data_IF_211244001757
#
_entry.id   IF_211244001757
#
_cell.length_a   1.000
_cell.length_b   1.000
_cell.length_c   1.000
_cell.angle_alpha   90.00
_cell.angle_beta   90.00
_cell.angle_gamma   90.00
#
_symmetry.space_group_name_H-M   'P 1'
#
loop_
_entity.id
_entity.type
_entity.pdbx_description
1 polymer ?
#
# COMPACT_ATOMS: atom_id res chain seq x y z
N UNK A 1 11.86 13.81 17.13
CA UNK A 1 12.39 13.86 18.15
C UNK A 1 12.69 12.92 19.05
N UNK A 2 11.23 13.53 19.69
CA UNK A 2 10.40 12.63 21.05
C UNK A 2 10.20 11.34 20.75
N UNK A 3 10.03 11.08 19.48
CA UNK A 3 9.80 8.98 18.74
C UNK A 3 11.10 8.31 18.82
N UNK A 4 12.18 9.48 18.06
CA UNK A 4 13.45 8.64 18.09
C UNK A 4 13.87 8.57 19.61
N UNK A 5 13.91 9.61 20.28
CA UNK A 5 14.48 9.29 21.95
C UNK A 5 13.48 8.16 22.29
N UNK A 6 12.38 7.85 22.31
CA UNK A 6 12.31 6.89 23.30
C UNK A 6 12.53 5.41 22.32
N UNK A 7 12.41 5.45 21.07
CA UNK A 7 12.86 4.23 20.18
C UNK A 7 14.76 3.63 20.81
N UNK A 8 15.25 5.16 21.02
CA UNK A 8 16.11 4.83 22.12
C UNK A 8 16.34 4.14 23.07
N UNK A 9 15.40 5.02 23.98
CA UNK A 9 15.31 4.95 25.09
C UNK A 9 14.57 2.88 25.56
N UNK A 10 14.10 2.66 25.13
CA UNK A 10 13.99 1.02 24.62
C UNK A 10 14.52 0.49 23.76
N UNK A 11 14.93 0.15 22.83
CA UNK A 11 15.75 -0.54 22.45
C UNK A 11 15.26 -0.94 21.10
N UNK A 12 14.20 -0.36 20.47
CA UNK A 12 13.66 0.09 19.52
C UNK A 12 13.89 0.21 18.17
N UNK A 13 13.78 -0.38 16.83
CA UNK A 13 14.58 0.05 15.80
C UNK A 13 13.56 1.73 15.38
N UNK A 14 14.01 2.48 14.53
CA UNK A 14 13.33 3.83 14.15
C UNK A 14 14.10 4.01 12.70
N UNK A 15 13.36 4.13 12.18
CA UNK A 15 12.53 4.66 10.64
C UNK A 15 12.73 5.63 11.05
N UNK A 16 13.62 6.78 10.51
CA UNK A 16 13.75 8.28 10.39
C UNK A 16 12.59 8.54 9.18
N UNK A 17 12.01 10.09 9.68
CA UNK A 17 11.43 10.75 8.71
C UNK A 17 11.88 10.74 6.98
N UNK A 18 11.45 10.92 6.16
CA UNK A 18 11.57 10.83 4.80
C UNK A 18 12.37 9.14 4.21
N UNK A 19 12.02 8.37 5.41
CA UNK A 19 12.66 6.55 4.67
C UNK A 19 11.50 6.04 4.00
N UNK A 20 10.22 6.57 4.04
CA UNK A 20 9.07 6.14 3.50
C UNK A 20 7.72 5.60 4.33
N UNK A 21 6.94 5.15 3.47
CA UNK A 21 5.50 4.87 4.06
C UNK A 21 5.72 3.65 5.08
N UNK A 22 5.68 3.50 6.43
CA UNK A 22 5.62 2.46 7.16
C UNK A 22 5.34 0.83 6.78
N UNK A 23 4.33 0.79 5.99
CA UNK A 23 3.92 -0.42 5.32
C UNK A 23 4.93 -0.75 3.84
N UNK A 24 5.42 -0.08 3.68
CA UNK A 24 5.77 -0.11 2.45
C UNK A 24 7.58 -0.21 3.11
N UNK A 25 8.11 0.11 3.91
CA UNK A 25 9.81 -0.14 4.50
C UNK A 25 9.58 -1.42 5.15
N UNK A 26 8.54 -1.59 6.29
CA UNK A 26 8.31 -3.18 6.49
C UNK A 26 8.17 -4.60 5.38
N UNK A 27 7.80 -4.36 4.12
CA UNK A 27 7.71 -4.91 3.18
C UNK A 27 8.76 -5.29 2.60
N UNK A 28 9.41 -3.96 2.40
CA UNK A 28 11.66 -4.00 2.53
C UNK A 28 12.56 -4.80 3.05
N UNK A 29 11.85 -4.31 4.50
CA UNK A 29 13.06 -4.33 5.47
C UNK A 29 13.42 -5.14 6.60
N UNK A 30 11.65 -5.79 6.75
CA UNK A 30 11.42 -6.60 8.00
C UNK A 30 10.46 -7.62 8.15
N UNK A 31 9.35 -7.51 7.31
CA UNK A 31 8.43 -8.50 7.21
C UNK A 31 9.03 -10.08 6.74
N UNK A 32 8.63 -11.24 7.50
CA UNK A 32 9.08 -11.97 7.40
C UNK A 32 7.78 -13.17 7.46
N UNK A 33 7.83 -13.67 6.30
CA UNK A 33 6.43 -15.04 6.03
C UNK A 33 6.03 -15.65 7.50
N UNK A 34 5.01 -16.22 7.64
CA UNK A 34 4.81 -16.84 8.65
C UNK A 34 4.56 -15.93 10.45
N UNK A 35 5.32 -15.16 10.00
CA UNK A 35 5.30 -14.33 11.37
C UNK A 35 4.20 -13.36 11.88
N UNK A 36 3.70 -13.23 12.96
CA UNK A 36 2.90 -12.06 13.32
C UNK A 36 3.49 -10.76 13.22
N UNK A 37 2.26 -9.61 13.14
CA UNK A 37 2.28 -8.48 13.23
C UNK A 37 1.27 -7.33 13.56
N UNK A 38 1.43 -6.90 14.77
CA UNK A 38 0.82 -5.83 15.48
C UNK A 38 0.88 -4.89 15.40
N UNK A 39 0.28 -3.83 14.58
CA UNK A 39 0.67 -2.21 14.62
C UNK A 39 -0.24 -1.35 14.62
N UNK A 40 -0.04 0.05 14.86
CA UNK A 40 -1.19 0.87 15.51
C UNK A 40 -1.47 1.73 14.16
N UNK A 41 -1.48 1.42 12.64
CA UNK A 41 -1.86 1.58 11.78
C UNK A 41 -3.16 0.77 11.17
N UNK A 42 -4.11 0.71 10.44
CA UNK A 42 -5.30 0.40 10.02
C UNK A 42 -4.74 -0.50 9.32
N UNK A 43 -3.76 0.05 8.26
CA UNK A 43 -2.86 -0.83 6.99
C UNK A 43 -1.89 -1.81 7.16
N UNK A 44 -2.25 -2.14 8.05
CA UNK A 44 -0.87 -3.25 9.06
C UNK A 44 -1.11 -4.53 8.21
N UNK A 45 -2.51 -4.79 7.59
CA UNK A 45 -2.79 -6.02 7.19
C UNK A 45 -1.77 -5.91 5.49
N UNK A 46 -1.21 -4.69 4.88
CA UNK A 46 -0.18 -5.15 4.03
C UNK A 46 1.02 -6.14 3.83
N UNK A 47 0.93 -6.81 5.25
CA UNK A 47 2.31 -7.48 5.37
C UNK A 47 1.86 -9.27 5.47
N UNK A 48 0.48 -8.90 4.93
CA UNK A 48 -0.36 -10.00 4.58
C UNK A 48 -0.18 -10.63 2.70
N UNK A 49 0.51 -9.68 2.64
CA UNK A 49 1.07 -9.80 1.10
C UNK A 49 2.37 -10.90 0.87
N UNK A 50 3.20 -10.50 1.90
CA UNK A 50 4.22 -11.51 1.55
C UNK A 50 4.08 -12.81 2.62
N UNK A 51 2.68 -12.95 3.01
CA UNK A 51 2.61 -14.46 3.95
C UNK A 51 2.44 -14.03 5.45
N UNK A 52 2.71 -12.81 5.97
CA UNK A 52 1.96 -12.17 7.53
C UNK A 52 1.12 -12.56 8.30
N UNK A 53 0.36 -13.18 9.43
CA UNK A 53 -0.54 -12.45 10.22
C UNK A 53 -0.52 -11.00 10.41
N UNK A 54 -0.93 -10.05 9.74
CA UNK A 54 -0.16 -8.34 10.74
C UNK A 54 -1.94 -7.59 10.19
N UNK A 55 -1.94 -7.69 11.70
CA UNK A 55 -3.24 -6.80 12.23
C UNK A 55 -3.42 -5.32 13.01
N UNK A 56 -3.84 -4.54 12.27
CA UNK A 56 -3.90 -3.43 12.99
C UNK A 56 -5.10 -3.11 14.03
N UNK A 57 -4.17 -2.83 15.17
CA UNK A 57 -5.03 -2.16 16.61
C UNK A 57 -5.07 -1.25 17.25
N UNK A 58 -5.92 -0.57 18.29
CA UNK A 58 -5.34 0.37 19.03
C UNK A 58 -3.79 0.93 19.25
N UNK A 59 -3.30 1.76 19.63
CA UNK A 59 -2.08 2.14 19.44
C UNK A 59 -1.85 2.17 21.21
N UNK A 60 -2.86 2.12 22.37
CA UNK A 60 -2.52 1.55 23.49
C UNK A 60 -2.16 -0.38 23.42
N UNK A 61 -2.95 -0.78 22.67
CA UNK A 61 -2.81 -2.71 22.23
C UNK A 61 -1.62 -2.74 21.98
N UNK A 62 -1.10 -2.25 21.05
CA UNK A 62 -0.01 -1.76 20.68
C UNK A 62 0.98 -1.67 21.84
N UNK A 63 1.18 -0.59 22.74
CA UNK A 63 2.03 -0.39 23.27
C UNK A 63 1.82 -1.17 24.44
N UNK A 64 0.87 -2.10 24.85
CA UNK A 64 0.74 -3.22 25.67
C UNK A 64 1.77 -4.10 25.43
N UNK A 65 1.24 -4.57 24.05
CA UNK A 65 1.86 -5.61 23.38
C UNK A 65 3.71 -5.47 23.45
N UNK A 66 4.19 -4.28 23.25
CA UNK A 66 5.91 -3.51 23.00
C UNK A 66 6.32 -4.18 24.46
N UNK A 67 5.12 -3.92 25.27
CA UNK A 67 5.60 -3.86 27.10
C UNK A 67 5.62 -5.78 27.48
N UNK A 68 5.57 -6.50 26.40
CA UNK A 68 5.70 -7.84 26.65
C UNK A 68 3.79 -8.65 27.07
N UNK A 69 2.93 -7.50 26.99
CA UNK A 69 1.56 -8.20 27.55
C UNK A 69 0.95 -8.49 26.19
N UNK A 70 -0.22 -9.28 26.38
CA UNK A 70 -0.59 -10.61 25.54
C UNK A 70 -2.30 -8.81 24.66
N UNK A 71 -2.12 -9.47 23.76
CA UNK A 71 -3.06 -9.26 22.76
C UNK A 71 -4.16 -10.16 22.10
N UNK A 72 -5.44 -10.28 22.48
CA UNK A 72 -5.91 -11.21 22.27
C UNK A 72 -7.21 -10.98 21.34
N UNK A 73 -7.26 -11.28 20.35
CA UNK A 73 -8.33 -11.77 19.15
C UNK A 73 -9.58 -12.57 19.27
N UNK A 74 -10.68 -12.10 19.28
CA UNK A 74 -11.45 -13.55 18.94
C UNK A 74 -11.12 -14.17 17.94
N UNK A 75 -11.59 -15.19 17.80
CA UNK A 75 -11.04 -16.51 16.42
C UNK A 75 -11.54 -15.90 15.57
N UNK A 76 -11.05 -15.30 14.45
CA UNK A 76 -11.94 -14.97 13.35
C UNK A 76 -12.53 -16.19 12.34
N UNK A 77 -13.59 -16.25 11.33
CA UNK A 77 -13.94 -17.00 10.59
C UNK A 77 -12.77 -16.93 9.34
N UNK A 78 -12.77 -17.74 8.84
CA UNK A 78 -11.77 -17.43 7.19
C UNK A 78 -12.82 -17.58 6.12
N UNK A 79 -12.68 -16.57 5.39
CA UNK A 79 -12.91 -16.84 3.94
C UNK A 79 -11.61 -16.94 3.15
N UNK A 80 -12.12 -17.73 2.41
CA UNK A 80 -11.59 -17.90 0.87
C UNK A 80 -11.74 -17.36 -0.09
N UNK A 81 -10.80 -16.49 -0.68
CA UNK A 81 -11.13 -15.71 -2.25
C UNK A 81 -10.13 -16.75 -3.09
N UNK A 82 -10.86 -17.28 -4.04
CA UNK A 82 -10.35 -18.27 -4.92
C UNK A 82 -10.09 -17.59 -6.15
N UNK A 83 -8.95 -16.96 -6.43
CA UNK A 83 -8.33 -16.45 -7.69
C UNK A 83 -7.94 -17.69 -8.78
N UNK A 84 -8.34 -17.59 -10.02
CA UNK A 84 -8.33 -18.02 -11.46
C UNK A 84 -8.08 -17.63 -12.41
N UNK A 85 -7.18 -17.77 -13.36
CA UNK A 85 -6.72 -17.18 -14.56
C UNK A 85 -5.50 -16.21 -14.25
N UNK A 86 -5.40 -15.26 -14.98
CA UNK A 86 -4.37 -14.21 -14.97
C UNK A 86 -5.02 -12.47 -15.38
N UNK A 87 -4.85 -11.82 -15.01
CA UNK A 87 -5.08 -10.52 -15.34
C UNK A 87 -4.85 -9.86 -16.76
N UNK A 88 -5.70 -9.12 -17.72
CA UNK A 88 -5.93 -9.08 -18.53
C UNK A 88 -4.61 -7.25 -18.76
N UNK A 89 -4.44 -7.27 -20.34
CA UNK A 89 -3.68 -6.19 -20.14
C UNK A 89 -4.59 -5.13 -19.58
N UNK A 90 -3.71 -3.87 -18.63
CA UNK A 90 -4.08 -2.73 -18.11
C UNK A 90 -5.72 -3.13 -17.00
N UNK A 91 -5.49 -4.28 -16.56
CA UNK A 91 -6.31 -5.02 -15.18
C UNK A 91 -5.43 -4.99 -13.87
N UNK A 92 -5.45 -3.93 -12.89
CA UNK A 92 -4.29 -3.89 -12.07
C UNK A 92 -4.92 -4.69 -10.65
N UNK A 93 -3.96 -4.99 -9.54
CA UNK A 93 -4.56 -5.60 -8.62
C UNK A 93 -5.79 -4.83 -7.98
N UNK A 94 -5.34 -3.50 -7.96
CA UNK A 94 -6.14 -2.96 -7.35
C UNK A 94 -7.76 -2.74 -8.13
N UNK A 95 -7.96 -3.44 -9.12
CA UNK A 95 -9.12 -4.28 -9.67
C UNK A 95 -9.89 -5.18 -9.07
N UNK A 96 -8.81 -5.73 -8.62
CA UNK A 96 -9.23 -7.47 -7.83
C UNK A 96 -9.61 -7.20 -6.44
N UNK A 97 -9.10 -5.96 -5.73
CA UNK A 97 -9.63 -5.79 -4.68
C UNK A 97 -10.95 -4.93 -4.44
N UNK A 98 -11.28 -4.27 -5.42
CA UNK A 98 -12.63 -3.46 -6.29
C UNK A 98 -13.54 -4.26 -6.08
N UNK A 99 -13.34 -5.56 -6.76
CA UNK A 99 -14.08 -6.59 -6.88
C UNK A 99 -14.81 -7.45 -6.10
N UNK A 100 -13.42 -7.40 -4.81
CA UNK A 100 -13.57 -8.40 -3.43
C UNK A 100 -14.69 -7.17 -2.85
N UNK A 101 -14.60 -5.75 -2.85
CA UNK A 101 -15.51 -5.02 -2.37
C UNK A 101 -16.46 -4.84 -2.55
N UNK A 102 -17.05 -5.15 -3.93
CA UNK A 102 -18.36 -4.99 -4.49
C UNK A 102 -19.09 -5.92 -3.97
N UNK A 103 -18.15 -7.05 -3.38
CA UNK A 103 -18.88 -8.46 -3.48
C UNK A 103 -19.85 -8.50 -1.82
N UNK A 104 -18.33 -8.17 -0.80
CA UNK A 104 -18.60 -8.44 0.33
C UNK A 104 -18.86 -7.11 0.96
N UNK A 105 -18.32 -5.86 0.54
CA UNK A 105 -19.31 -4.31 1.24
C UNK A 105 -17.97 -4.54 2.22
N UNK A 106 -17.74 -3.05 2.57
CA UNK A 106 -17.05 -2.54 3.46
C UNK A 106 -17.60 -3.21 5.11
N UNK A 107 -18.47 -4.03 5.33
CA UNK A 107 -18.38 -4.57 6.66
C UNK A 107 -18.27 -6.54 6.29
N UNK A 108 -18.19 -7.12 5.02
CA UNK A 108 -18.23 -8.05 4.85
C UNK A 108 -17.10 -8.86 5.86
N UNK A 109 -15.87 -8.18 5.45
CA UNK A 109 -14.76 -8.80 6.60
C UNK A 109 -14.68 -8.99 7.95
N UNK A 110 -15.67 -8.05 8.10
CA UNK A 110 -16.13 -7.87 10.01
C UNK A 110 -15.83 -9.46 10.87
N UNK A 111 -15.06 -9.58 11.71
CA UNK A 111 -14.47 -10.72 12.39
C UNK A 111 -13.90 -11.76 11.71
N UNK A 112 -13.14 -11.40 10.20
CA UNK A 112 -13.03 -12.36 9.57
C UNK A 112 -11.65 -12.03 8.97
N UNK A 113 -11.02 -13.26 8.56
CA UNK A 113 -9.38 -12.95 7.84
C UNK A 113 -10.06 -13.40 6.41
N UNK A 114 -9.26 -12.80 5.36
CA UNK A 114 -9.69 -12.88 3.88
C UNK A 114 -7.92 -13.98 3.89
N UNK A 115 -8.30 -15.07 3.20
CA UNK A 115 -7.10 -15.94 2.18
C UNK A 115 -7.55 -16.48 1.30
N UNK A 116 -6.55 -15.23 0.52
CA UNK A 116 -6.08 -15.49 -1.20
C UNK A 116 -5.62 -16.97 -1.87
N UNK A 117 -6.69 -17.66 -2.50
CA UNK A 117 -5.62 -18.96 -2.70
C UNK A 117 -5.87 -19.16 -4.36
N UNK A 118 -5.52 -20.46 -4.82
CA UNK A 118 -6.00 -20.72 -6.12
C UNK A 118 -4.78 -20.22 -7.04
N UNK A 119 -4.34 -20.73 -8.59
CA UNK A 119 -3.62 -20.52 -9.41
C UNK A 119 -3.45 -19.13 -9.88
N UNK A 120 -4.41 -18.49 -9.93
CA UNK A 120 -4.40 -16.96 -10.20
C UNK A 120 -3.30 -16.15 -9.33
N UNK A 121 -3.36 -16.90 -7.95
CA UNK A 121 -2.07 -16.00 -7.22
C UNK A 121 -1.05 -16.28 -7.78
N UNK A 122 -0.52 -16.84 -8.20
CA UNK A 122 0.57 -16.73 -8.97
C UNK A 122 1.10 -16.27 -10.21
N UNK A 123 0.14 -15.93 -10.37
CA UNK A 123 0.71 -14.53 -11.45
C UNK A 123 0.78 -12.83 -10.58
N UNK A 124 0.73 -13.03 -9.87
CA UNK A 124 0.62 -11.27 -8.73
C UNK A 124 1.67 -11.43 -8.06
N UNK A 125 2.73 -10.57 -8.53
CA UNK A 125 3.63 -10.27 -7.60
C UNK A 125 3.58 -9.72 -6.36
N UNK A 126 4.83 -9.62 -5.47
CA UNK A 126 4.17 -9.36 -3.95
C UNK A 126 3.71 -7.37 -3.68
N UNK A 127 4.28 -6.69 -4.51
CA UNK A 127 3.83 -5.32 -4.73
C UNK A 127 1.82 -5.16 -4.84
N UNK A 128 1.86 -6.08 -5.76
CA UNK A 128 -0.05 -6.82 -6.34
C UNK A 128 -0.78 -6.96 -4.96
N UNK A 129 -0.11 -8.42 -4.65
CA UNK A 129 -0.24 -9.13 -3.00
C UNK A 129 -0.71 -8.01 -2.25
N UNK A 130 0.38 -7.08 -1.78
CA UNK A 130 0.35 -5.65 -0.82
C UNK A 130 -0.87 -4.91 -1.11
N UNK A 131 -1.20 -4.26 -2.62
CA UNK A 131 -2.15 -3.65 -2.77
C UNK A 131 -3.30 -3.92 -2.03
N UNK A 132 -3.53 -5.18 -2.60
CA UNK A 132 -4.78 -6.34 -2.14
C UNK A 132 -5.03 -6.49 -0.54
N UNK A 133 -4.49 -7.24 0.25
CA UNK A 133 -4.05 -6.85 1.36
C UNK A 133 -4.49 -5.41 1.96
N UNK A 134 -3.63 -4.52 1.64
CA UNK A 134 -3.75 -3.45 2.07
C UNK A 134 -5.22 -2.78 2.26
N UNK A 135 -5.92 -2.59 1.13
CA UNK A 135 -7.38 -2.81 1.34
C UNK A 135 -8.39 -3.56 1.63
N UNK A 136 -7.65 -4.79 2.06
CA UNK A 136 -8.80 -5.25 3.02
C UNK A 136 -9.01 -5.29 3.91
N UNK A 137 -7.92 -3.83 4.73
CA UNK A 137 -8.62 -3.20 5.66
C UNK A 137 -10.09 -2.88 5.80
N UNK A 138 -10.24 -2.37 4.00
CA UNK A 138 -11.56 -1.50 4.00
C UNK A 138 -12.90 -2.45 4.23
N UNK A 139 -12.54 -3.53 3.92
CA UNK A 139 -14.16 -4.82 4.47
C UNK A 139 -14.32 -4.85 5.74
N UNK A 140 -13.51 -4.23 6.96
CA UNK A 140 -13.50 -4.50 8.14
C UNK A 140 -12.90 -5.56 8.04
N UNK A 141 -12.13 -6.30 8.14
CA UNK A 141 -11.04 -7.81 8.58
C UNK A 141 -10.18 -7.79 8.99
N UNK A 142 -10.25 -8.43 9.56
CA UNK A 142 -9.37 -8.79 10.72
C UNK A 142 -7.60 -8.91 10.55
N UNK A 143 -7.63 -9.43 9.37
CA UNK A 143 -6.15 -9.36 8.22
C UNK A 143 -6.65 -9.99 6.76
N UNK A 144 -5.97 -9.85 6.52
CA UNK A 144 -6.40 -10.61 4.52
C UNK A 144 -4.50 -11.20 4.32
N UNK A 145 -4.57 -12.09 3.90
CA UNK A 145 -3.27 -13.28 4.00
C UNK A 145 -3.19 -13.43 2.20
N UNK A 146 -2.03 -13.81 1.44
CA UNK A 146 -2.07 -14.69 0.66
C UNK A 146 -0.52 -15.90 1.20
N UNK A 147 0.05 -16.79 0.40
CA UNK A 147 0.67 -17.98 0.62
C UNK A 147 2.08 -17.14 -0.02
N UNK A 148 2.95 -18.08 1.05
CA UNK A 148 4.42 -17.60 0.57
C UNK A 148 5.47 -18.56 0.17
N UNK A 149 5.13 -18.67 -1.67
CA UNK A 149 5.31 -19.27 -2.59
C UNK A 149 6.62 -18.54 -3.18
N UNK A 150 6.97 -19.01 -4.28
CA UNK A 150 8.65 -18.58 -5.01
C UNK A 150 8.30 -17.19 -5.28
N UNK A 151 7.00 -16.63 -5.76
CA UNK A 151 7.11 -15.17 -5.94
C UNK A 151 7.30 -14.48 -4.74
N UNK A 152 7.09 -14.99 -3.88
CA UNK A 152 7.39 -14.12 -2.24
C UNK A 152 8.90 -14.12 -1.93
N UNK A 153 9.52 -15.62 -2.37
CA UNK A 153 10.86 -15.96 -2.54
C UNK A 153 11.78 -15.20 -3.08
N UNK A 154 11.62 -14.82 -4.75
CA UNK A 154 12.36 -13.84 -5.46
C UNK A 154 12.11 -12.56 -5.15
N UNK A 155 10.87 -12.19 -4.87
CA UNK A 155 11.03 -10.87 -3.84
C UNK A 155 12.07 -10.68 -2.61
N UNK A 156 11.91 -11.47 -1.67
CA UNK A 156 12.51 -11.49 -0.83
C UNK A 156 14.28 -11.51 -0.84
N UNK A 157 14.43 -12.17 -1.99
CA UNK A 157 15.80 -12.38 -2.70
C UNK A 157 16.45 -11.38 -3.22
N UNK A 158 15.70 -10.52 -4.23
CA UNK A 158 15.51 -9.14 -4.71
C UNK A 158 16.14 -7.93 -3.54
N UNK A 159 14.70 -7.84 -2.59
CA UNK A 159 15.16 -7.77 -1.19
C UNK A 159 16.52 -7.80 -0.87
N UNK A 160 17.58 -8.24 -0.82
CA UNK A 160 18.67 -9.22 -0.43
C UNK A 160 18.30 -9.87 1.42
N UNK A 161 17.51 -9.79 1.06
CA UNK A 161 16.34 -11.08 2.42
C UNK A 161 16.06 -12.67 2.28
N UNK A 162 16.69 -13.18 1.20
CA UNK A 162 16.39 -14.57 0.94
C UNK A 162 16.00 -15.58 2.09
N UNK A 163 17.31 -15.37 3.28
CA UNK A 163 17.17 -15.91 4.35
C UNK A 163 16.18 -15.79 5.18
N UNK A 164 14.93 -14.83 4.80
CA UNK A 164 13.64 -14.87 5.57
C UNK A 164 12.68 -15.53 5.10
N UNK A 165 12.92 -16.15 3.85
CA UNK A 165 11.78 -16.93 3.03
C UNK A 165 11.49 -18.21 3.86
N UNK A 166 10.69 -18.66 4.30
CA UNK A 166 9.63 -19.58 4.24
C UNK A 166 8.43 -20.00 3.74
N UNK A 167 8.35 -21.09 3.26
CA UNK A 167 6.97 -21.56 2.30
C UNK A 167 5.75 -21.90 3.07
N UNK A 168 4.50 -21.35 2.73
CA UNK A 168 3.57 -21.10 3.50
C UNK A 168 2.62 -21.33 2.73
N UNK A 169 1.60 -22.20 2.61
CA UNK A 169 0.43 -22.07 2.04
C UNK A 169 -1.02 -22.84 2.95
N UNK A 170 -2.08 -22.90 2.95
CA UNK A 170 -2.93 -23.96 3.32
C UNK A 170 -2.78 -25.45 3.04
N UNK A 171 -2.90 -26.09 3.67
CA UNK A 171 -3.18 -27.23 3.99
C UNK A 171 -4.31 -27.73 2.91
N UNK A 172 -4.27 -28.95 2.66
CA UNK A 172 -4.72 -29.73 1.16
C UNK A 172 -6.05 -29.92 1.75
N UNK A 173 -6.69 -30.06 3.02
CA UNK A 173 -7.95 -29.94 3.55
C UNK A 173 -8.15 -29.20 3.99
N UNK A 174 -7.92 -27.82 4.16
CA UNK A 174 -8.25 -26.86 4.83
C UNK A 174 -9.88 -26.21 4.84
N UNK A 175 -10.77 -26.36 5.59
CA UNK A 175 -12.17 -26.18 5.70
C UNK A 175 -12.37 -24.47 5.99
N UNK A 176 -12.97 -23.74 4.74
CA UNK A 176 -13.41 -22.39 4.79
C UNK A 176 -14.68 -22.28 5.57
N UNK A 177 -15.13 -21.00 6.36
CA UNK A 177 -16.26 -20.46 6.20
C UNK A 177 -17.44 -20.30 5.39
N UNK A 178 -16.41 -19.65 4.28
CA UNK A 178 -17.54 -18.83 3.30
C UNK A 178 -16.07 -18.87 2.07
N UNK A 179 -16.51 -19.42 0.70
CA UNK A 179 -15.60 -18.83 -0.26
C UNK A 179 -16.24 -18.23 -1.77
N UNK A 180 -15.40 -16.90 -2.23
CA UNK A 180 -15.38 -16.04 -3.30
C UNK A 180 -14.79 -16.69 -4.39
N UNK A 181 -15.01 -16.57 -5.41
CA UNK A 181 -14.58 -17.27 -6.85
C UNK A 181 -14.52 -16.04 -7.23
N UNK A 182 -13.09 -15.53 -8.11
CA UNK A 182 -12.95 -14.67 -8.93
C UNK A 182 -11.99 -14.81 -10.17
N UNK A 183 -12.02 -14.82 -11.27
CA UNK A 183 -11.33 -15.12 -12.68
C UNK A 183 -10.82 -13.51 -12.54
N UNK A 184 -9.88 -13.95 -12.98
CA UNK A 184 -8.77 -12.45 -13.19
C UNK A 184 -9.06 -12.03 -14.32
N UNK A 185 -9.38 -13.43 -15.49
CA UNK A 185 -9.37 -12.84 -17.04
C UNK A 185 -10.68 -12.08 -17.37
N UNK A 186 -11.32 -12.24 -16.63
CA UNK A 186 -12.90 -11.65 -16.61
C UNK A 186 -13.04 -10.00 -15.97
N UNK A 187 -12.20 -10.04 -14.87
CA UNK A 187 -12.13 -8.08 -14.56
C UNK A 187 -11.90 -7.23 -15.31
N UNK A 188 -12.25 -6.11 -15.51
CA UNK A 188 -12.27 -5.11 -16.01
C UNK A 188 -11.65 -3.72 -15.07
N UNK A 189 -11.00 -2.43 -15.43
CA UNK A 189 -10.50 -1.82 -14.79
C UNK A 189 -11.80 -0.83 -14.40
N UNK A 190 -12.31 -0.68 -12.93
CA UNK A 190 -12.95 -0.77 -11.82
C UNK A 190 -12.69 0.89 -11.03
N UNK A 191 -13.26 1.12 -10.57
CA UNK A 191 -13.46 3.15 -9.45
C UNK A 191 -14.73 2.70 -8.35
N UNK A 192 -13.67 3.18 -6.85
CA UNK A 192 -14.64 3.07 -6.25
C UNK A 192 -15.31 4.38 -5.69
N UNK A 193 -16.56 4.27 -6.52
CA UNK A 193 -17.25 6.20 -6.61
C UNK A 193 -17.37 6.67 -5.05
N UNK A 194 -17.23 7.99 -4.90
CA UNK A 194 -17.69 8.59 -3.45
C UNK A 194 -18.93 7.88 -2.88
N UNK A 195 -19.15 8.13 -1.88
CA UNK A 195 -18.26 7.81 -0.80
C UNK A 195 -17.75 6.65 0.44
N UNK A 196 -17.60 5.97 -1.01
CA UNK A 196 -17.52 4.40 -0.43
C UNK A 196 -16.44 3.68 -1.19
N UNK A 197 -15.70 2.96 -0.59
CA UNK A 197 -14.41 2.34 -1.49
C UNK A 197 -15.09 1.16 -1.88
N UNK A 198 -16.47 0.23 -1.47
CA UNK A 198 -17.42 -1.11 -2.18
C UNK A 198 -18.47 -0.38 -3.43
N UNK A 199 -18.83 0.94 -3.42
CA UNK A 199 -19.20 1.34 -4.43
C UNK A 199 -18.43 1.73 -5.63
N UNK A 200 -18.52 0.59 -6.22
CA UNK A 200 -17.50 0.29 -7.30
C UNK A 200 -18.51 0.20 -8.57
N UNK A 201 -17.88 0.65 -9.80
CA UNK A 201 -18.32 0.58 -10.95
C UNK A 201 -17.34 0.57 -11.65
N UNK A 202 -17.78 0.06 -13.61
CA UNK A 202 -16.70 -0.27 -14.31
C UNK A 202 -16.40 1.52 -14.59
N UNK A 203 -14.55 1.56 -14.98
CA UNK A 203 -14.07 2.87 -15.43
C UNK A 203 -14.53 3.45 -16.70
N UNK A 204 -15.83 2.37 -17.78
CA UNK A 204 -16.30 2.45 -18.72
C UNK A 204 -17.26 3.20 -18.67
N UNK A 205 -17.74 3.04 -17.73
CA UNK A 205 -19.55 3.97 -17.46
C UNK A 205 -18.91 4.97 -16.74
N UNK A 206 -17.85 5.56 -16.21
CA UNK A 206 -17.81 6.49 -16.13
C UNK A 206 -16.39 7.61 -17.06
N UNK A 207 -16.47 6.77 -18.16
CA UNK A 207 -15.46 7.49 -19.04
C UNK A 207 -16.13 9.02 -19.65
N UNK A 208 -15.32 9.81 -19.73
CA UNK A 208 -15.60 11.44 -20.68
C UNK A 208 -15.72 12.27 -19.85
N UNK A 209 -15.78 11.96 -17.86
CA UNK A 209 -16.02 12.89 -17.02
C UNK A 209 -14.96 13.36 -16.73
N UNK A 210 -15.16 15.00 -16.51
CA UNK A 210 -14.27 15.88 -16.47
C UNK A 210 -13.39 15.19 -15.02
N UNK A 211 -12.05 15.35 -14.90
CA UNK A 211 -11.42 15.50 -13.20
C UNK A 211 -10.67 16.59 -13.24
N UNK A 212 -10.63 17.12 -11.96
CA UNK A 212 -9.73 17.81 -11.23
C UNK A 212 -8.03 17.94 -11.27
N UNK A 213 -8.06 16.85 -10.45
CA UNK A 213 -7.03 16.17 -9.56
C UNK A 213 -7.05 14.59 -9.52
N UNK A 214 -5.49 14.60 -9.80
CA UNK A 214 -5.16 12.67 -9.83
C UNK A 214 -3.72 12.71 -8.50
N UNK A 215 -3.70 12.00 -8.08
CA UNK A 215 -2.84 11.68 -6.89
C UNK A 215 -2.66 10.05 -7.11
N UNK A 216 -1.44 9.95 -7.28
CA UNK A 216 -1.10 8.34 -7.21
C UNK A 216 -0.07 8.17 -6.41
N UNK A 217 0.18 6.99 -5.71
CA UNK A 217 0.98 6.61 -4.41
C UNK A 217 0.17 5.99 -3.11
N UNK A 218 0.89 6.54 -2.56
CA UNK A 218 0.25 6.06 -0.45
C UNK A 218 0.84 4.55 -0.33
N UNK A 219 0.26 4.02 1.00
CA UNK A 219 0.84 3.01 1.04
C UNK A 219 0.24 1.93 0.05
N UNK A 220 -0.86 2.29 -0.66
CA UNK A 220 -1.71 1.29 -1.61
C UNK A 220 -1.50 0.98 -2.76
N UNK A 221 -0.58 2.13 -3.82
CA UNK A 221 -0.02 2.06 -4.57
C UNK A 221 1.15 2.81 -4.71
N UNK A 222 2.08 2.85 -4.48
CA UNK A 222 3.52 3.29 -4.90
C UNK A 222 4.98 2.42 -4.41
N UNK A 223 4.73 1.31 -4.74
CA UNK A 223 6.07 0.34 -5.21
C UNK A 223 6.62 0.90 -6.43
N UNK A 224 7.83 0.09 -6.42
CA UNK A 224 8.69 0.56 -7.82
C UNK A 224 7.87 0.10 -8.91
N UNK A 225 6.95 -1.01 -8.79
CA UNK A 225 6.13 -1.88 -10.11
C UNK A 225 5.06 -0.27 -10.40
N UNK A 226 3.99 -0.13 -9.32
CA UNK A 226 3.30 0.79 -9.55
C UNK A 226 3.75 2.16 -10.62
N UNK A 227 5.04 2.92 -9.60
CA UNK A 227 5.30 3.94 -9.98
C UNK A 227 5.85 3.50 -11.97
N UNK A 228 6.87 2.34 -12.18
CA UNK A 228 7.64 2.35 -13.42
C UNK A 228 6.52 2.11 -14.53
N UNK A 229 5.16 1.51 -14.34
CA UNK A 229 4.08 1.30 -15.16
C UNK A 229 3.57 3.15 -15.40
N UNK A 230 3.93 4.12 -14.00
CA UNK A 230 3.01 5.35 -14.11
C UNK A 230 4.48 5.87 -15.20
N UNK A 231 5.25 5.95 -14.82
CA UNK A 231 6.22 6.52 -15.79
C UNK A 231 6.37 5.93 -17.36
N UNK A 232 6.08 4.67 -17.80
CA UNK A 232 5.25 4.43 -18.55
C UNK A 232 4.40 4.89 -19.55
N UNK A 233 3.83 5.03 -19.44
CA UNK A 233 2.75 5.79 -19.39
C UNK A 233 2.53 7.14 -19.77
N UNK A 234 3.25 8.15 -18.41
CA UNK A 234 3.46 9.15 -18.73
C UNK A 234 4.80 9.81 -20.10
N UNK A 235 5.43 8.77 -20.19
CA UNK A 235 6.74 9.03 -21.26
C UNK A 235 6.60 9.71 -22.38
N UNK A 236 6.87 10.99 -22.53
CA UNK A 236 6.52 11.74 -24.12
C UNK A 236 5.51 12.24 -24.43
N UNK A 237 4.71 12.21 -22.76
CA UNK A 237 3.64 13.26 -22.91
C UNK A 237 3.67 14.66 -21.90
N UNK A 238 2.57 14.86 -22.26
CA UNK A 238 2.04 16.46 -20.82
C UNK A 238 0.76 15.75 -20.10
N UNK A 239 0.67 16.10 -18.98
CA UNK A 239 -0.55 15.77 -18.15
C UNK A 239 -1.48 17.35 -18.59
N UNK A 240 -2.18 16.75 -18.60
CA UNK A 240 -3.63 18.31 -19.24
C UNK A 240 -3.34 19.43 -18.50
N UNK A 241 -3.39 20.50 -18.80
CA UNK A 241 -3.48 21.63 -18.07
C UNK A 241 -4.37 21.91 -17.08
N UNK A 242 -5.45 21.44 -17.50
CA UNK A 242 -6.23 21.63 -16.43
C UNK A 242 -6.64 20.46 -15.03
N UNK A 243 -5.50 19.60 -15.03
CA UNK A 243 -5.46 18.53 -14.05
C UNK A 243 -4.05 18.58 -13.68
N UNK A 244 -4.46 18.68 -12.16
CA UNK A 244 -3.31 18.61 -11.07
C UNK A 244 -2.64 16.82 -10.46
N UNK A 245 -1.33 16.85 -11.38
CA UNK A 245 -0.79 15.37 -11.34
C UNK A 245 0.11 15.50 -9.91
N UNK A 246 -0.19 14.87 -9.06
CA UNK A 246 0.93 14.55 -8.00
C UNK A 246 1.32 13.06 -7.96
N UNK A 247 2.13 12.94 -7.93
CA UNK A 247 2.49 10.94 -7.18
C UNK A 247 3.79 11.30 -5.91
N UNK A 248 3.48 10.45 -5.18
CA UNK A 248 4.19 10.12 -3.90
C UNK A 248 4.31 8.56 -4.02
N UNK A 249 5.84 8.43 -4.56
CA UNK A 249 6.67 7.06 -4.11
C UNK A 249 6.51 6.55 -2.63
N UNK A 250 6.50 5.32 -2.64
CA UNK A 250 6.23 4.86 -1.19
C UNK A 250 7.56 4.66 -0.43
N UNK A 251 8.70 4.97 -0.47
CA UNK A 251 10.05 4.44 -0.10
C UNK A 251 11.04 5.06 -0.62
N UNK A 252 12.18 5.52 0.49
CA UNK A 252 12.94 6.21 -0.44
C UNK A 252 14.26 5.42 -1.12
N UNK A 253 14.09 3.81 -0.93
CA UNK A 253 14.69 2.60 -1.98
C UNK A 253 13.57 3.28 -3.27
N UNK A 254 12.37 3.16 -2.95
CA UNK A 254 11.83 2.97 -4.58
C UNK A 254 11.78 4.26 -5.33
N UNK A 255 12.08 6.09 -4.31
CA UNK A 255 12.24 7.14 -4.87
C UNK A 255 13.99 7.50 -5.81
N UNK A 256 14.82 6.42 -5.15
CA UNK A 256 16.24 6.49 -5.43
C UNK A 256 16.32 5.46 -6.54
N UNK A 257 15.44 4.38 -7.09
CA UNK A 257 15.90 3.50 -8.03
C UNK A 257 15.32 4.15 -9.36
N UNK A 258 13.48 5.26 -8.87
CA UNK A 258 13.33 5.89 -9.83
C UNK A 258 14.32 6.85 -10.45
N UNK A 259 14.80 7.40 -9.47
CA UNK A 259 16.21 8.41 -9.88
C UNK A 259 17.13 7.74 -10.90
N UNK A 260 17.60 6.73 -10.51
CA UNK A 260 18.90 6.12 -11.20
C UNK A 260 17.74 5.48 -12.37
N UNK A 261 16.96 5.03 -12.19
CA UNK A 261 16.54 4.42 -13.89
C UNK A 261 15.74 5.42 -14.94
N UNK A 262 16.02 6.64 -14.75
CA UNK A 262 15.42 7.90 -15.17
C UNK A 262 14.05 7.61 -15.51
N UNK A 263 13.12 6.95 -14.47
CA UNK A 263 11.20 7.03 -14.59
C UNK A 263 11.44 8.34 -13.76
N UNK A 264 11.64 8.86 -12.69
CA UNK A 264 11.87 10.12 -11.90
C UNK A 264 11.57 11.41 -13.02
N UNK A 265 12.65 11.06 -13.85
CA UNK A 265 12.68 12.53 -15.01
C UNK A 265 11.44 12.13 -15.82
N UNK A 266 11.50 11.52 -16.13
CA UNK A 266 9.37 11.10 -16.98
C UNK A 266 8.85 12.02 -16.36
N UNK A 267 8.20 11.46 -15.11
CA UNK A 267 7.14 12.11 -14.36
C UNK A 267 7.61 13.71 -14.21
N UNK A 268 8.28 13.54 -14.18
CA UNK A 268 8.33 15.55 -13.58
C UNK A 268 8.44 16.32 -15.13
N UNK A 269 9.12 15.29 -16.19
CA UNK A 269 8.95 16.24 -18.02
C UNK A 269 7.23 16.04 -18.02
N UNK A 270 6.67 15.12 -17.76
CA UNK A 270 5.17 15.08 -17.85
C UNK A 270 4.80 16.78 -17.37
N UNK A 271 4.77 16.63 -16.50
CA UNK A 271 4.13 17.42 -15.17
C UNK A 271 3.68 17.70 -13.55
N UNK A 272 4.23 16.03 -13.60
CA UNK A 272 3.65 15.28 -12.21
C UNK A 272 4.73 16.66 -11.22
N UNK A 273 3.94 16.74 -10.32
CA UNK A 273 4.41 17.09 -8.85
C UNK A 273 5.14 15.77 -7.93
N UNK A 274 6.61 15.61 -7.77
CA UNK A 274 6.77 14.37 -7.08
C UNK A 274 6.72 15.43 -5.39
N UNK A 275 5.96 13.97 -4.73
CA UNK A 275 5.97 14.63 -3.06
C UNK A 275 6.60 13.73 -2.44
N UNK A 276 6.64 13.52 -1.01
CA UNK A 276 7.45 13.21 -0.09
C UNK A 276 6.57 11.78 0.18
N UNK A 277 7.58 10.49 0.19
CA UNK A 277 7.15 9.38 0.69
C UNK A 277 6.69 9.46 1.91
N UNK A 278 5.31 9.77 1.87
CA UNK A 278 4.44 10.26 3.18
C UNK A 278 2.88 9.74 2.54
N UNK A 279 2.20 9.45 4.21
CA UNK A 279 0.70 9.29 4.04
C UNK A 279 0.23 10.77 3.72
N UNK A 280 1.02 12.04 3.67
CA UNK A 280 0.28 13.51 3.88
C UNK A 280 -1.21 13.35 2.71
N UNK A 281 -1.05 13.07 1.58
CA UNK A 281 -1.92 13.63 0.45
C UNK A 281 -3.27 12.41 0.74
N UNK A 282 -3.35 11.06 1.45
CA UNK A 282 -4.47 10.73 1.77
C UNK A 282 -5.62 11.11 3.06
N UNK A 283 -4.98 12.35 3.64
CA UNK A 283 -5.89 13.35 4.31
C UNK A 283 -5.35 14.93 4.04
N UNK A 284 -5.16 15.04 2.70
CA UNK A 284 -5.60 16.28 1.95
C UNK A 284 -4.24 16.89 2.58
N UNK A 285 -3.14 16.52 3.03
CA UNK A 285 -1.95 17.54 3.21
C UNK A 285 -1.07 17.80 1.99
N UNK A 286 -1.59 19.42 2.03
CA UNK A 286 -0.94 19.89 0.85
C UNK A 286 -1.82 19.48 -0.78
N UNK A 287 -2.54 18.65 -0.59
CA UNK A 287 -3.28 17.90 -1.99
C UNK A 287 -4.92 17.69 -1.95
N UNK A 288 -5.86 18.71 -0.90
CA UNK A 288 -7.10 18.78 -0.66
C UNK A 288 -7.40 19.06 -2.21
N UNK A 289 -8.71 18.55 -2.52
CA UNK A 289 -9.36 18.91 -3.93
C UNK A 289 -9.95 20.06 -3.78
N UNK A 290 -10.33 20.40 -5.06
CA UNK A 290 -11.39 21.73 -5.32
C UNK A 290 -13.10 21.64 -4.31
N UNK A 291 -13.27 22.19 -4.09
CA UNK A 291 -14.93 22.28 -3.89
C UNK A 291 -15.50 21.89 -5.01
N UNK A 292 -16.74 20.28 -4.53
CA UNK A 292 -17.01 19.69 -5.81
C UNK A 292 -16.29 19.21 -6.35
N UNK A 293 -14.72 19.30 -6.55
CA UNK A 293 -14.09 18.62 -7.26
C UNK A 293 -13.39 17.12 -7.95
N UNK A 294 -13.31 16.68 -8.89
CA UNK A 294 -13.10 15.65 -8.84
C UNK A 294 -11.68 14.68 -9.10
N UNK A 295 -11.33 14.15 -7.58
CA UNK A 295 -10.03 13.79 -7.52
C UNK A 295 -10.10 11.89 -7.61
N UNK A 296 -9.29 11.73 -8.61
CA UNK A 296 -8.96 10.56 -9.43
C UNK A 296 -7.69 9.69 -7.77
N UNK A 297 -7.51 8.54 -7.18
CA UNK A 297 -6.62 8.77 -6.27
C UNK A 297 -6.51 6.93 -6.18
N UNK A 298 -5.27 6.47 -6.24
CA UNK A 298 -4.97 5.16 -6.55
C UNK A 298 -4.97 5.15 -4.66
N UNK A 299 -5.16 5.88 -4.11
CA UNK A 299 -5.33 5.56 -2.40
C UNK A 299 -6.61 4.54 -1.78
N UNK A 300 -6.41 4.22 -0.48
CA UNK A 300 -7.57 3.13 0.06
C UNK A 300 -9.11 3.80 0.56
N UNK A 301 -9.20 4.89 0.73
CA UNK A 301 -10.36 5.72 1.52
C UNK A 301 -10.94 7.07 0.37
N UNK A 302 -12.30 6.52 0.51
CA UNK A 302 -13.05 7.96 -0.34
C UNK A 302 -14.09 8.37 0.76
N UNK A 303 -14.10 8.12 1.99
CA UNK A 303 -15.46 8.86 2.63
C UNK A 303 -15.45 10.39 2.63
N UNK A 304 -17.04 10.97 2.82
CA UNK A 304 -16.85 12.24 2.77
C UNK A 304 -16.07 13.30 3.46
N UNK A 305 -15.08 14.21 3.23
CA UNK A 305 -14.10 15.15 3.64
C UNK A 305 -13.28 13.98 3.83
N UNK A 306 -13.03 13.13 4.01
CA UNK A 306 -11.35 12.57 4.10
C UNK A 306 -10.06 12.76 3.41
N UNK A 307 -10.63 13.47 2.36
CA UNK A 307 -9.31 14.31 1.86
C UNK A 307 -9.14 16.12 2.11
N UNK A 308 -9.78 16.23 3.06
CA UNK A 308 -9.43 17.95 3.35
C UNK A 308 -10.80 18.80 2.79
N UNK A 309 -11.21 18.40 1.95
CA UNK A 309 -11.90 19.33 1.40
C UNK A 309 -13.75 18.06 1.60
N UNK A 310 -14.94 18.80 1.98
CA UNK A 310 -15.63 17.99 2.79
C UNK A 310 -16.70 17.51 1.31
N UNK A 311 -16.87 18.24 0.59
CA UNK A 311 -17.65 18.01 -0.80
C UNK A 311 -16.93 17.70 -1.66
N UNK A 312 -15.74 17.61 -2.15
CA UNK A 312 -14.47 16.64 -2.95
C UNK A 312 -14.95 15.34 -3.51
N UNK A 313 -14.98 15.09 -4.49
CA UNK A 313 -15.41 13.78 -4.72
C UNK A 313 -14.50 12.34 -5.57
N UNK A 314 -13.89 12.12 -4.58
CA UNK A 314 -12.92 11.35 -4.26
C UNK A 314 -12.93 9.60 -5.39
N UNK A 315 -12.67 9.47 -6.20
CA UNK A 315 -12.79 8.40 -6.74
C UNK A 315 -11.37 7.50 -6.25
N UNK A 316 -11.60 5.93 -5.96
CA UNK A 316 -10.57 4.90 -5.93
C UNK A 316 -10.13 3.95 -7.03
N UNK A 317 -9.07 4.54 -7.78
CA UNK A 317 -8.88 4.22 -9.52
C UNK A 317 -6.98 3.18 -8.93
N UNK A 318 -7.12 2.25 -9.98
CA UNK A 318 -5.63 1.76 -10.18
C UNK A 318 -4.93 3.25 -10.55
N UNK A 319 -3.27 2.60 -10.59
CA UNK A 319 -2.10 3.76 -11.12
C UNK A 319 -2.37 3.81 -12.56
N UNK A 320 -2.94 2.40 -13.48
CA UNK A 320 -3.29 2.81 -14.82
C UNK A 320 -4.45 3.64 -15.04
N UNK A 321 -5.31 3.90 -14.51
CA UNK A 321 -6.69 4.50 -14.91
C UNK A 321 -6.53 6.00 -14.51
N UNK A 322 -5.64 5.98 -13.32
CA UNK A 322 -5.17 7.43 -12.36
C UNK A 322 -4.37 8.29 -14.01
N UNK A 323 -3.24 7.75 -14.53
CA UNK A 323 -2.21 8.08 -15.41
C UNK A 323 -3.14 8.44 -16.31
N UNK A 324 -3.28 8.07 -16.94
CA UNK A 324 -4.28 8.01 -18.59
C UNK A 324 -5.35 8.95 -18.05
N UNK A 325 -6.09 9.23 -17.06
CA UNK A 325 -7.17 10.29 -16.77
C UNK A 325 -5.68 11.88 -16.40
N UNK A 326 -5.09 11.37 -16.20
CA UNK A 326 -3.88 12.53 -15.99
C UNK A 326 -4.10 12.99 -17.43
N UNK A 327 -3.56 12.64 -18.16
CA UNK A 327 -3.25 13.35 -19.36
C UNK A 327 -4.06 13.60 -20.49
N UNK A 328 -5.46 12.85 -20.26
CA UNK A 328 -6.55 12.98 -21.11
C UNK A 328 -7.60 14.54 -20.55
N UNK A 329 -7.28 14.28 -19.24
CA UNK A 329 -8.19 15.65 -17.83
C UNK A 329 -9.51 15.09 -18.32
N UNK A 330 -9.79 13.29 -18.74
CA UNK A 330 -11.58 13.22 -17.96
C UNK A 330 -10.93 11.85 -17.42
N UNK A 331 -12.07 11.48 -16.93
CA UNK A 331 -12.23 9.73 -16.51
C UNK A 331 -11.57 8.69 -17.95
N UNK A 332 -10.81 8.31 -18.12
CA UNK A 332 -10.42 7.17 -19.36
C UNK A 332 -10.46 5.64 -18.44
N UNK A 333 -10.88 5.09 -19.91
CA UNK A 333 -10.47 3.49 -19.74
C UNK A 333 -8.95 3.35 -20.31
N UNK A 334 -8.06 2.24 -19.43
CA UNK A 334 -6.32 2.40 -19.81
C UNK A 334 -6.81 1.60 -21.05
N UNK A 335 -7.42 0.39 -21.46
CA UNK A 335 -7.33 -0.35 -22.44
C UNK A 335 -7.66 0.78 -23.53
N UNK A 336 -7.62 1.97 -23.88
CA UNK A 336 -7.87 2.48 -25.00
C UNK A 336 -6.60 2.88 -25.31
N UNK A 337 -5.74 2.33 -24.47
CA UNK A 337 -3.94 2.92 -25.33
C UNK A 337 -3.26 2.11 -25.57
N UNK A 338 -3.89 0.93 -26.13
CA UNK A 338 -3.45 -0.42 -26.86
C UNK A 338 -2.45 -1.11 -26.25
N UNK A 339 -1.51 -1.45 -26.61
CA UNK A 339 -0.63 -2.66 -25.64
C UNK A 339 -0.38 -2.14 -24.18
N UNK A 340 -0.15 -2.94 -23.48
CA UNK A 340 -0.07 -2.38 -21.73
C UNK A 340 1.63 -2.76 -21.51
N UNK A 341 2.38 -1.85 -21.08
CA UNK A 341 3.57 -2.10 -20.83
C UNK A 341 4.03 -3.49 -20.04
N UNK A 342 4.95 -4.02 -20.40
CA UNK A 342 5.91 -5.18 -19.78
C UNK A 342 6.45 -4.73 -18.82
N UNK A 343 6.00 -4.47 -17.73
CA UNK A 343 7.42 -3.70 -16.49
C UNK A 343 7.98 -4.89 -16.06
N UNK A 344 9.27 -5.23 -16.68
CA UNK A 344 10.14 -6.11 -15.26
C UNK A 344 10.62 -5.45 -14.73
N UNK A 345 10.52 -6.12 -13.39
CA UNK A 345 11.16 -5.56 -11.52
C UNK A 345 12.78 -5.80 -11.79
N UNK A 346 13.90 -5.36 -11.14
CA UNK A 346 15.33 -5.69 -11.18
C UNK A 346 15.46 -6.74 -10.55
N UNK A 347 16.48 -7.73 -10.66
CA UNK A 347 16.84 -8.98 -9.68
C UNK A 347 16.89 -8.52 -8.68
N UNK A 348 18.08 -6.87 -8.59
CA UNK A 348 18.17 -6.67 -6.70
C UNK A 348 17.94 -5.62 -6.79
N UNK A 349 17.48 -5.36 -6.39
CA UNK A 349 16.74 -3.95 -5.25
C UNK A 349 18.11 -3.21 -4.89
N UNK A 350 18.71 -2.08 -4.48
CA UNK A 350 19.33 -0.72 -4.40
C UNK A 350 19.08 -0.69 -2.71
N UNK A 351 19.52 -1.23 -2.30
CA UNK A 351 19.58 -1.35 -0.35
C UNK A 351 20.34 -0.47 0.19
N UNK A 352 19.82 0.30 0.80
CA UNK A 352 20.59 1.97 1.46
C UNK A 352 19.69 1.43 2.66
N UNK A 353 20.01 1.49 4.23
CA UNK A 353 19.53 1.23 5.33
C UNK A 353 19.69 2.53 5.99
N UNK A 354 20.83 3.27 5.82
CA UNK A 354 21.30 4.33 6.46
C UNK A 354 19.96 5.53 7.12
N UNK A 355 19.20 5.12 7.07
CA UNK A 355 17.19 6.22 7.43
C UNK A 355 17.33 4.87 8.57
N UNK A 356 17.47 3.52 8.83
CA UNK A 356 17.32 2.75 9.54
C UNK A 356 18.09 2.73 10.93
N UNK A 357 17.63 2.80 12.20
CA UNK A 357 18.56 3.63 13.24
C UNK A 357 18.15 1.93 14.41
N UNK A 358 19.23 1.20 14.39
CA UNK A 358 19.42 -0.11 15.30
C UNK A 358 18.69 0.50 16.64
N UNK A 359 18.83 -0.77 17.08
CA UNK A 359 18.79 -0.79 18.38
C UNK A 359 20.03 -0.29 19.66
N UNK A 360 19.89 0.51 20.30
CA UNK A 360 21.20 0.57 21.03
C UNK A 360 21.69 -0.47 21.75
N UNK A 361 23.08 -0.46 21.61
CA UNK A 361 23.75 -1.52 22.56
C UNK A 361 23.23 -1.06 24.11
N UNK A 362 24.13 -2.10 24.94
CA UNK A 362 23.35 -1.87 26.13
C UNK A 362 24.26 -1.02 27.24
N UNK A 363 25.38 -0.94 26.40
CA UNK A 363 26.70 0.14 27.08
C UNK A 363 26.21 1.62 26.35
N UNK A 364 25.51 1.62 25.74
CA UNK A 364 24.96 3.11 25.41
C UNK A 364 23.21 3.40 26.12
N UNK A 365 22.79 2.19 26.34
CA UNK A 365 21.80 2.58 27.25
C UNK A 365 21.88 3.15 28.41
N UNK A 366 22.65 2.81 29.24
CA UNK A 366 23.19 3.92 30.53
C UNK A 366 23.55 4.75 30.31
N UNK A 367 24.09 5.15 29.54
CA UNK A 367 25.07 6.45 28.88
C UNK A 367 23.71 8.14 28.45
N UNK A 368 22.75 6.89 27.65
CA UNK A 368 21.63 7.83 27.35
C UNK A 368 20.47 7.57 28.42
N UNK A 369 20.68 6.77 29.36
CA UNK A 369 19.28 7.21 30.32
C UNK A 369 19.80 8.59 31.67
N UNK A 370 21.50 8.49 31.88
CA UNK A 370 22.11 9.41 32.62
C UNK A 370 21.75 10.67 31.67
N UNK A 371 22.05 11.00 30.44
CA UNK A 371 21.71 12.13 29.45
C UNK A 371 20.63 12.58 29.81
N UNK A 372 19.04 11.52 29.56
CA UNK A 372 17.94 11.92 29.68
C UNK A 372 17.52 12.60 31.08
N UNK A 373 18.19 11.50 32.01
CA UNK A 373 17.71 12.18 33.45
C UNK A 373 18.47 13.54 33.89
N UNK A 374 19.81 14.16 33.42
CA UNK A 374 20.51 15.50 33.48
C UNK A 374 19.32 16.03 32.75
N UNK A 375 18.91 15.52 31.61
CA UNK A 375 18.47 17.21 30.85
C UNK A 375 16.88 17.54 31.13
N UNK A 376 16.42 16.53 31.77
CA UNK A 376 14.84 16.93 32.70
C UNK A 376 15.29 17.71 33.93
N UNK A 377 16.06 17.91 34.37
CA UNK A 377 16.49 18.56 35.91
C UNK A 377 17.11 19.75 35.28
N UNK A 378 17.84 20.01 33.98
CA UNK A 378 17.71 21.57 33.50
C UNK A 378 16.36 21.84 33.06
N UNK A 379 15.22 21.01 32.81
CA UNK A 379 14.32 21.74 32.29
C UNK A 379 13.09 22.12 33.37
N UNK A 380 13.25 21.69 34.64
CA UNK A 380 12.74 21.68 36.04
C UNK A 380 13.62 23.13 36.88
N UNK A 381 14.65 23.45 36.54
CA UNK A 381 16.09 24.23 37.39
C UNK A 381 15.66 25.71 36.46
#
# INVERSE_FOLDING_TARGET
RFIGSVCKKHGIYFSRPGNGICHQVHLERFGIPGKTLIGSDSHTPTGGGIGMIAIGAGGMDVAVAMGGGTYYITCPKVVKVNLTGKLQPWVAAKDVILEVLKRLSVKGGVGKVIEYCGEGVKTLSVPERATITNMGAELGATTSIFPSDEITHEFLKAQGREEAYTPLCADADAVYDEEVNIDLSKLEPLAACPHSPDNVKSVSELSGMKIDQVCIGSCTNSSLLDMMKVAHILKGKTVNPDVSLAIAPGSKQVLNMLANNGALAIMIDAGARILESACGPCIGMGQSPNSKGISLRTFNRNFEGRSGTKDGQIYLVSPETAAISALTGVFTDPRTLGDAADITLPEKFTINDNMIVPPADEKDMDSIMQSLESGVEELFT
#
